data_IF_414634896525
#
_entry.id   IF_414634896525
#
_cell.length_a   1.000
_cell.length_b   1.000
_cell.length_c   1.000
_cell.angle_alpha   90.00
_cell.angle_beta   90.00
_cell.angle_gamma   90.00
#
_symmetry.space_group_name_H-M   'P 1'
#
loop_
_entity.id
_entity.type
_entity.pdbx_description
1 polymer ?
#
# COMPACT_ATOMS: atom_id res chain seq x y z
N UNK A 1 -6.29 18.32 13.89
CA UNK A 1 -4.85 17.97 13.46
C UNK A 1 -4.38 19.02 12.14
N UNK A 2 -3.35 19.83 12.28
CA UNK A 2 -3.17 19.82 10.56
C UNK A 2 -2.17 19.23 10.33
N UNK A 3 -2.12 19.07 9.13
CA UNK A 3 -1.49 18.36 8.11
C UNK A 3 0.53 17.92 8.46
N UNK A 4 0.78 19.36 8.94
CA UNK A 4 2.12 19.92 9.30
C UNK A 4 2.61 19.11 10.73
N UNK A 5 1.46 19.14 11.17
CA UNK A 5 1.94 18.42 12.78
C UNK A 5 1.89 16.84 12.65
N UNK A 6 1.13 16.61 11.71
CA UNK A 6 0.81 14.71 12.02
C UNK A 6 2.24 14.54 10.76
N UNK A 7 2.59 15.21 10.01
CA UNK A 7 3.87 14.92 9.37
C UNK A 7 4.92 14.99 9.81
N UNK A 8 5.27 15.56 11.19
CA UNK A 8 6.08 15.58 11.96
C UNK A 8 6.09 14.78 13.12
N UNK A 9 5.06 14.17 13.29
CA UNK A 9 5.20 13.09 14.06
C UNK A 9 4.47 11.86 13.81
N UNK A 10 3.98 11.48 12.70
CA UNK A 10 4.22 9.93 12.29
C UNK A 10 4.82 9.08 12.60
N UNK A 11 4.51 7.92 12.88
CA UNK A 11 5.54 6.71 12.88
C UNK A 11 4.90 5.88 11.68
N UNK A 12 6.42 6.14 10.58
CA UNK A 12 6.33 5.74 8.72
C UNK A 12 6.43 3.84 9.47
N UNK A 13 6.54 3.34 10.39
CA UNK A 13 6.95 1.87 10.54
C UNK A 13 5.44 1.11 11.20
N UNK A 14 4.60 1.65 11.83
CA UNK A 14 3.75 1.63 11.84
C UNK A 14 2.68 1.96 10.71
N UNK A 15 2.53 2.97 10.32
CA UNK A 15 1.92 3.20 9.00
C UNK A 15 2.07 2.32 8.30
N UNK A 16 2.98 1.11 7.85
CA UNK A 16 3.69 0.45 6.99
C UNK A 16 2.92 -0.75 7.46
N UNK A 17 3.13 -1.23 8.48
CA UNK A 17 2.69 -2.13 9.47
C UNK A 17 0.51 -2.20 9.23
N UNK A 18 0.76 -1.45 9.57
CA UNK A 18 -1.49 -1.06 9.69
C UNK A 18 -1.63 -1.75 8.02
N UNK A 19 -1.20 -0.75 7.18
CA UNK A 19 -1.16 -1.15 5.58
C UNK A 19 -0.60 -2.81 5.45
N UNK A 20 0.25 -2.95 5.73
CA UNK A 20 0.36 -4.45 5.50
C UNK A 20 -0.66 -5.05 5.74
N UNK A 21 -1.53 -5.34 6.93
CA UNK A 21 -2.64 -5.87 7.52
C UNK A 21 -3.79 -5.96 6.19
N UNK A 22 -3.62 -4.87 5.60
CA UNK A 22 -4.60 -4.93 4.48
C UNK A 22 -4.26 -5.58 3.10
N UNK A 23 -2.76 -5.48 3.30
CA UNK A 23 -2.41 -6.28 1.66
C UNK A 23 -2.54 -7.76 1.76
N UNK A 24 -2.14 -7.83 3.23
CA UNK A 24 -1.12 -9.40 2.69
C UNK A 24 -1.60 -9.99 4.18
N UNK A 25 -2.69 -9.17 5.14
CA UNK A 25 -3.58 -10.11 5.94
C UNK A 25 -2.47 -10.38 7.37
N UNK A 26 -1.52 -9.39 7.56
CA UNK A 26 -0.40 -9.46 8.35
C UNK A 26 0.37 -10.30 8.50
N UNK A 27 0.24 -11.15 7.43
CA UNK A 27 1.04 -12.99 7.40
C UNK A 27 2.47 -12.06 6.54
N UNK A 28 3.54 -12.32 7.58
CA UNK A 28 4.37 -11.99 7.53
C UNK A 28 5.55 -12.84 6.31
N UNK A 29 5.49 -14.07 6.39
CA UNK A 29 5.55 -15.37 5.62
C UNK A 29 5.24 -14.74 4.22
N UNK A 30 4.59 -14.09 4.02
CA UNK A 30 4.55 -13.69 2.16
C UNK A 30 5.21 -12.55 1.88
N UNK A 31 5.79 -12.02 3.33
CA UNK A 31 6.91 -10.79 2.63
C UNK A 31 8.05 -10.91 1.67
N UNK A 32 8.94 -12.12 1.83
CA UNK A 32 9.60 -12.90 0.94
C UNK A 32 9.41 -14.08 0.29
N UNK A 33 8.21 -13.90 -0.07
CA UNK A 33 7.38 -15.00 -0.83
C UNK A 33 6.66 -14.09 -2.04
N UNK A 34 7.03 -14.95 -3.63
CA UNK A 34 6.05 -14.20 -4.65
C UNK A 34 5.12 -14.82 -4.79
N UNK A 35 3.86 -14.19 -4.63
CA UNK A 35 3.09 -14.36 -4.43
C UNK A 35 1.82 -14.49 -5.77
N UNK A 36 0.83 -15.27 -6.22
CA UNK A 36 0.28 -14.98 -7.51
C UNK A 36 -1.51 -14.72 -7.17
N UNK A 37 -2.18 -13.58 -7.31
CA UNK A 37 -3.27 -13.49 -6.82
C UNK A 37 -4.70 -14.10 -8.20
N UNK A 38 -3.77 -14.78 -9.32
CA UNK A 38 -4.46 -14.71 -10.99
C UNK A 38 -5.26 -13.62 -11.25
N UNK A 39 -5.60 -13.34 -12.51
CA UNK A 39 -6.08 -12.60 -13.51
C UNK A 39 -4.75 -12.23 -14.18
N UNK A 40 -4.84 -10.81 -14.33
CA UNK A 40 -3.83 -9.89 -15.43
C UNK A 40 -2.51 -9.19 -14.58
N UNK A 41 -2.40 -10.02 -13.33
CA UNK A 41 -1.65 -9.37 -12.39
C UNK A 41 -0.45 -10.53 -12.54
N UNK A 42 1.31 -9.68 -12.40
CA UNK A 42 2.19 -11.16 -12.39
C UNK A 42 2.07 -11.47 -10.79
N UNK A 43 3.17 -12.19 -10.74
CA UNK A 43 4.08 -12.49 -9.20
C UNK A 43 4.06 -11.21 -8.26
N UNK A 44 3.72 -10.94 -7.60
CA UNK A 44 4.68 -10.07 -6.32
C UNK A 44 4.77 -10.28 -5.08
N UNK A 45 5.79 -9.30 -4.66
CA UNK A 45 6.40 -9.52 -3.31
C UNK A 45 6.51 -8.02 -2.04
N UNK A 46 6.97 -8.89 -1.47
CA UNK A 46 6.72 -7.59 -0.03
C UNK A 46 5.13 -7.03 0.84
N UNK A 47 5.50 -6.63 1.79
CA UNK A 47 4.04 -6.13 1.99
C UNK A 47 3.13 -5.42 1.44
N UNK A 48 4.02 -4.58 0.74
CA UNK A 48 3.42 -3.36 -0.49
C UNK A 48 2.82 -4.04 -2.09
N UNK A 49 3.06 -5.81 -1.80
CA UNK A 49 2.45 -6.29 -2.87
C UNK A 49 3.26 -6.01 -4.43
N UNK A 50 4.32 -5.43 -4.15
CA UNK A 50 5.03 -5.04 -5.42
C UNK A 50 5.04 -5.90 -6.97
N UNK A 51 3.97 -5.69 -7.82
CA UNK A 51 3.55 -6.71 -9.09
C UNK A 51 4.73 -6.21 -10.13
N UNK A 52 5.52 -7.21 -9.82
CA UNK A 52 6.68 -7.70 -11.06
C UNK A 52 6.48 -7.43 -12.52
N UNK A 53 5.11 -7.77 -13.04
CA UNK A 53 4.65 -7.33 -14.19
C UNK A 53 5.09 -6.06 -14.93
N UNK A 54 3.80 -5.41 -14.07
CA UNK A 54 3.39 -3.71 -14.31
C UNK A 54 4.18 -2.68 -13.67
N UNK A 55 4.90 -3.47 -12.29
CA UNK A 55 5.86 -2.26 -11.60
C UNK A 55 7.71 -2.76 -12.23
N UNK A 56 7.65 -1.73 -13.05
CA UNK A 56 9.47 -1.50 -13.29
C UNK A 56 10.21 -1.43 -12.15
N UNK A 57 10.23 -0.50 -11.49
CA UNK A 57 10.94 -0.72 -10.16
C UNK A 57 11.24 -1.96 -9.63
N UNK A 58 9.91 -2.47 -8.97
CA UNK A 58 10.05 -3.60 -8.81
C UNK A 58 10.90 -4.71 -8.93
N UNK A 59 11.19 -4.70 -10.91
CA UNK A 59 11.97 -5.20 -11.68
C UNK A 59 13.12 -4.81 -11.57
N UNK A 60 13.92 -3.43 -11.61
CA UNK A 60 14.67 -2.67 -10.78
C UNK A 60 15.45 -3.03 -9.44
N UNK A 61 14.23 -3.25 -8.87
CA UNK A 61 14.59 -4.06 -7.27
C UNK A 61 14.70 -5.50 -7.63
N UNK A 62 14.74 -6.03 -7.56
CA UNK A 62 15.51 -7.47 -7.71
C UNK A 62 16.54 -7.57 -8.80
N UNK A 63 16.27 -7.15 -9.52
CA UNK A 63 17.75 -7.16 -10.00
C UNK A 63 18.99 -6.41 -9.66
N UNK A 64 18.91 -5.55 -8.96
CA UNK A 64 19.92 -4.40 -8.73
C UNK A 64 20.26 -4.84 -7.35
N UNK A 65 19.27 -5.31 -6.55
CA UNK A 65 19.49 -5.61 -4.74
C UNK A 65 19.08 -7.13 -4.54
N UNK A 66 18.62 -7.51 -4.93
CA UNK A 66 18.41 -8.54 -4.96
C UNK A 66 19.19 -10.30 -5.48
N UNK A 67 19.99 -9.56 -6.83
CA UNK A 67 20.65 -10.34 -7.59
C UNK A 67 20.00 -11.11 -8.43
N UNK A 68 18.40 -11.03 -8.57
CA UNK A 68 17.87 -11.75 -10.00
C UNK A 68 18.50 -11.47 -11.12
N UNK A 69 18.36 -12.44 -11.92
CA UNK A 69 18.94 -12.30 -13.26
C UNK A 69 18.15 -11.88 -14.10
N UNK A 70 18.20 -11.80 -15.55
CA UNK A 70 17.18 -11.58 -16.44
C UNK A 70 16.12 -12.85 -16.52
N UNK A 71 16.89 -13.83 -16.44
CA UNK A 71 16.13 -15.20 -16.49
C UNK A 71 15.00 -15.21 -15.60
N UNK A 72 15.64 -15.37 -14.28
CA UNK A 72 14.53 -15.21 -13.08
C UNK A 72 12.92 -14.39 -13.13
N UNK A 73 13.54 -13.14 -14.09
CA UNK A 73 12.67 -12.31 -13.94
C UNK A 73 11.87 -12.47 -14.79
N UNK A 74 12.18 -13.17 -16.14
CA UNK A 74 11.32 -13.64 -17.19
C UNK A 74 10.28 -14.56 -16.72
N UNK A 75 11.30 -15.60 -15.84
CA UNK A 75 10.32 -17.15 -15.29
C UNK A 75 9.14 -16.31 -14.81
N UNK A 76 9.14 -15.32 -13.78
CA UNK A 76 8.59 -14.82 -12.81
C UNK A 76 6.90 -14.17 -14.09
N UNK A 77 7.73 -13.02 -15.03
CA UNK A 77 6.48 -12.45 -16.36
C UNK A 77 5.59 -13.63 -17.26
N UNK A 78 6.34 -14.88 -16.89
CA UNK A 78 5.62 -16.39 -17.85
C UNK A 78 5.23 -16.70 -17.02
N UNK A 79 5.02 -16.53 -15.21
CA UNK A 79 4.04 -17.24 -14.54
C UNK A 79 4.62 -18.33 -14.46
N UNK A 80 6.03 -18.94 -14.48
CA UNK A 80 6.38 -20.23 -14.20
C UNK A 80 6.25 -20.62 -12.88
N UNK A 81 5.43 -21.74 -12.82
CA UNK A 81 4.41 -22.71 -11.47
C UNK A 81 5.97 -22.69 -10.72
N UNK A 82 7.23 -23.45 -11.20
CA UNK A 82 7.85 -23.99 -10.24
C UNK A 82 9.20 -22.69 -10.41
N UNK A 83 9.04 -22.20 -8.73
CA UNK A 83 9.81 -20.93 -8.60
C UNK A 83 9.95 -20.71 -6.96
N UNK A 84 10.38 -22.00 -6.64
CA UNK A 84 11.01 -22.29 -5.03
C UNK A 84 12.21 -21.89 -4.81
N UNK A 85 13.09 -21.64 -6.11
CA UNK A 85 14.19 -21.49 -5.61
C UNK A 85 14.58 -20.08 -6.02
N UNK A 86 13.60 -19.16 -6.64
CA UNK A 86 13.39 -17.76 -6.86
C UNK A 86 12.52 -17.24 -4.98
N UNK A 87 12.22 -17.93 -4.51
CA UNK A 87 11.28 -17.62 -3.48
C UNK A 87 12.69 -17.78 -2.27
N UNK A 88 13.60 -18.96 -2.23
CA UNK A 88 14.70 -18.83 -1.55
C UNK A 88 15.91 -17.86 -1.60
N UNK A 89 15.59 -17.77 -3.01
CA UNK A 89 16.47 -16.28 -3.17
C UNK A 89 16.22 -15.13 -2.60
N UNK A 90 15.05 -14.52 -2.98
CA UNK A 90 14.09 -13.52 -2.79
C UNK A 90 14.20 -13.19 -1.04
N UNK A 91 14.17 -15.02 0.08
CA UNK A 91 14.29 -14.69 1.52
C UNK A 91 15.30 -14.25 1.92
N UNK A 92 16.99 -14.09 0.81
CA UNK A 92 18.07 -13.86 1.67
C UNK A 92 17.92 -12.32 2.01
N UNK A 93 17.28 -11.47 0.66
CA UNK A 93 16.93 -10.08 1.07
C UNK A 93 16.00 -9.57 1.41
N UNK A 94 15.34 -10.30 3.00
CA UNK A 94 14.89 -9.68 3.60
C UNK A 94 14.73 -8.13 3.55
N UNK A 95 15.81 -7.97 4.30
CA UNK A 95 16.07 -6.61 4.32
C UNK A 95 15.90 -5.62 3.62
N UNK A 96 16.43 -5.67 2.40
CA UNK A 96 16.01 -4.70 1.58
C UNK A 96 14.96 -4.83 1.25
N UNK A 97 14.20 -5.85 1.28
CA UNK A 97 12.63 -5.64 0.93
C UNK A 97 11.92 -4.44 2.28
N UNK A 98 12.03 -4.78 3.06
CA UNK A 98 11.61 -3.89 4.29
C UNK A 98 12.10 -2.35 4.04
N UNK A 99 13.65 -2.37 3.51
CA UNK A 99 13.70 -1.08 3.42
C UNK A 99 12.73 0.02 2.21
N UNK A 100 12.61 -1.37 1.26
CA UNK A 100 11.57 -1.14 0.25
C UNK A 100 10.23 -0.56 0.18
N UNK A 101 9.55 -1.55 1.24
CA UNK A 101 8.16 -1.36 1.71
C UNK A 101 8.30 -0.12 2.66
N UNK A 102 9.38 0.52 3.23
CA UNK A 102 9.23 1.46 4.16
C UNK A 102 9.78 2.58 2.97
N UNK A 103 10.45 3.00 1.94
CA UNK A 103 10.60 4.01 1.08
C UNK A 103 8.65 3.88 -0.28
N UNK A 104 8.37 2.97 0.30
CA UNK A 104 7.08 3.42 -0.85
C UNK A 104 5.97 4.28 0.42
N UNK A 105 6.34 3.44 1.46
CA UNK A 105 5.51 3.78 2.49
C UNK A 105 5.39 5.35 3.01
N UNK A 106 6.88 5.91 2.79
CA UNK A 106 7.07 7.08 3.04
C UNK A 106 6.62 7.76 1.33
N UNK A 107 6.40 7.25 0.57
CA UNK A 107 6.28 8.18 -0.71
C UNK A 107 4.82 8.42 -0.58
N UNK A 108 3.73 7.28 -0.21
CA UNK A 108 2.47 7.40 0.02
C UNK A 108 1.84 8.65 1.03
N UNK A 109 2.94 8.70 1.81
CA UNK A 109 2.99 9.74 3.17
C UNK A 109 3.12 11.10 2.35
N UNK A 110 4.06 11.31 2.11
CA UNK A 110 4.55 12.52 1.25
C UNK A 110 3.83 12.67 0.55
N UNK A 111 3.31 11.96 -0.71
CA UNK A 111 2.29 11.86 -1.98
C UNK A 111 1.00 12.80 -1.51
N UNK A 112 0.35 12.19 0.05
CA UNK A 112 -0.89 12.70 0.77
C UNK A 112 -0.65 14.04 1.29
N UNK A 113 0.30 14.05 1.87
CA UNK A 113 1.17 15.24 2.39
C UNK A 113 0.96 16.21 1.05
N UNK A 114 1.13 16.61 -0.07
CA UNK A 114 1.34 17.56 -0.86
C UNK A 114 -0.04 17.69 -1.60
N UNK A 115 -1.10 16.99 -1.20
CA UNK A 115 -2.50 17.42 -1.61
C UNK A 115 -3.01 19.24 -1.15
N UNK A 116 -3.32 19.66 -2.43
CA UNK A 116 -3.32 21.23 -1.46
C UNK A 116 -5.01 21.58 -1.11
N UNK A 117 -4.81 22.51 -0.01
CA UNK A 117 -6.77 22.16 0.37
C UNK A 117 -7.24 21.17 1.03
N UNK A 118 -5.90 20.59 1.65
CA UNK A 118 -6.26 19.70 3.19
C UNK A 118 -7.42 19.99 4.00
N UNK A 119 -8.31 19.43 4.47
CA UNK A 119 -8.99 20.18 5.76
C UNK A 119 -7.63 19.99 6.69
N UNK A 120 -8.45 20.21 8.29
CA UNK A 120 -8.21 19.65 9.40
C UNK A 120 -8.32 18.22 9.21
N UNK A 121 -7.48 17.34 10.47
CA UNK A 121 -8.22 16.14 10.33
C UNK A 121 -8.58 16.15 11.76
N UNK A 122 -9.35 14.91 12.66
CA UNK A 122 -10.00 14.53 13.35
C UNK A 122 -8.91 14.44 14.40
N UNK A 123 -8.12 13.45 13.61
CA UNK A 123 -7.04 12.74 14.06
C UNK A 123 -5.97 12.20 13.42
N UNK A 124 -4.62 11.79 13.94
CA UNK A 124 -3.75 11.38 12.98
C UNK A 124 -4.43 9.58 12.32
N UNK A 125 -4.69 8.93 12.79
CA UNK A 125 -5.53 7.92 12.55
C UNK A 125 -6.39 8.09 10.98
N UNK A 126 -7.68 9.03 10.68
CA UNK A 126 -7.98 9.56 9.87
C UNK A 126 -7.00 9.66 8.14
N UNK A 127 -6.11 10.68 8.89
CA UNK A 127 -4.58 10.60 7.76
C UNK A 127 -4.01 9.40 7.19
N UNK A 128 -3.72 8.39 8.35
CA UNK A 128 -3.68 6.67 7.55
C UNK A 128 -4.42 6.42 6.67
N UNK A 129 -5.82 6.44 7.21
CA UNK A 129 -7.05 5.79 5.93
C UNK A 129 -7.09 6.86 4.95
N UNK A 130 -6.53 7.75 4.08
CA UNK A 130 -6.16 8.60 3.15
C UNK A 130 -5.42 8.01 2.52
N UNK A 131 -3.77 6.99 3.76
CA UNK A 131 -3.23 6.94 2.68
C UNK A 131 -3.49 5.51 2.51
N UNK A 132 -4.16 4.72 2.86
CA UNK A 132 -4.98 3.66 2.70
C UNK A 132 -5.85 3.62 1.20
N UNK A 133 -6.56 4.64 1.42
CA UNK A 133 -7.10 5.44 0.06
C UNK A 133 -5.94 5.25 -0.89
N UNK A 134 -4.85 6.13 -0.64
CA UNK A 134 -4.23 6.31 -2.24
C UNK A 134 -3.61 4.98 -2.34
N UNK A 135 -3.02 3.95 -1.25
CA UNK A 135 -2.79 3.08 -1.79
C UNK A 135 -3.73 1.96 -2.83
N UNK A 136 -4.83 1.85 -2.37
CA UNK A 136 -5.87 0.96 -2.89
C UNK A 136 -6.46 1.53 -3.89
N UNK A 137 -6.53 2.90 -4.31
CA UNK A 137 -7.10 3.87 -5.23
C UNK A 137 -6.56 4.36 -6.34
N UNK A 138 -5.34 4.82 -5.68
CA UNK A 138 -4.06 5.97 -6.71
C UNK A 138 -4.87 7.42 -6.39
N UNK A 139 -4.73 7.40 -5.49
CA UNK A 139 -5.39 8.98 -5.24
C UNK A 139 -4.76 10.02 -6.05
N UNK A 140 -5.88 10.91 -6.99
CA UNK A 140 -5.23 11.48 -7.92
C UNK A 140 -5.14 13.19 -7.26
N UNK A 141 -4.17 14.20 -7.58
CA UNK A 141 -4.27 15.95 -7.60
C UNK A 141 -5.71 16.34 -8.19
N UNK A 142 -6.91 16.63 -7.93
CA UNK A 142 -7.71 17.01 -8.33
C UNK A 142 -9.14 16.10 -8.79
N UNK A 143 -8.56 14.72 -8.43
CA UNK A 143 -9.59 14.07 -8.89
C UNK A 143 -10.96 13.72 -7.66
N UNK A 144 -11.41 12.87 -7.64
CA UNK A 144 -12.64 12.48 -6.77
C UNK A 144 -12.54 12.77 -5.37
N UNK A 145 -11.94 11.80 -4.97
CA UNK A 145 -11.33 11.75 -3.18
C UNK A 145 -10.82 13.08 -3.25
N UNK A 146 -9.86 13.74 -3.77
CA UNK A 146 -9.39 15.36 -3.35
C UNK A 146 -10.37 16.39 -3.44
N UNK A 147 -10.99 16.39 -4.25
CA UNK A 147 -12.42 17.01 -4.10
C UNK A 147 -13.22 17.19 -3.38
N UNK A 148 -13.68 15.73 -2.70
CA UNK A 148 -14.27 15.43 -2.04
C UNK A 148 -14.06 16.11 -0.43
N UNK A 149 -12.75 15.92 -0.47
CA UNK A 149 -11.86 15.98 1.06
C UNK A 149 -11.83 17.77 1.31
N UNK A 150 -11.48 18.42 0.13
CA UNK A 150 -11.79 20.09 -0.10
C UNK A 150 -12.59 20.49 0.82
N UNK A 151 -13.61 19.72 0.59
CA UNK A 151 -15.16 20.37 0.99
C UNK A 151 -15.28 20.09 2.42
N UNK A 152 -14.65 19.61 3.18
CA UNK A 152 -14.87 19.58 5.06
C UNK A 152 -13.97 20.39 5.24
N UNK A 153 -14.79 20.66 6.69
CA UNK A 153 -14.03 21.73 7.39
C UNK A 153 -13.17 21.01 8.49
N UNK A 154 -13.48 19.56 8.98
CA UNK A 154 -12.57 18.67 9.82
C UNK A 154 -12.72 17.11 8.81
N UNK A 155 -12.01 16.32 8.20
CA UNK A 155 -12.18 14.97 7.84
C UNK A 155 -11.95 14.21 9.25
N UNK A 156 -12.89 13.08 8.62
CA UNK A 156 -12.73 12.01 9.76
C UNK A 156 -12.34 10.68 8.87
N UNK A 157 -12.50 9.41 9.79
CA UNK A 157 -12.47 8.48 9.25
C UNK A 157 -13.48 8.03 8.27
N UNK A 158 -14.75 7.90 8.88
CA UNK A 158 -15.86 7.99 8.80
C UNK A 158 -16.02 8.17 7.47
N UNK A 159 -15.74 9.28 7.16
CA UNK A 159 -15.94 9.56 5.74
C UNK A 159 -15.52 9.56 4.67
N UNK A 160 -14.11 9.03 5.21
CA UNK A 160 -13.34 8.19 3.74
C UNK A 160 -13.89 7.07 3.39
N UNK A 161 -14.47 6.42 4.66
CA UNK A 161 -15.03 4.94 4.63
C UNK A 161 -16.17 4.98 4.05
N UNK A 162 -17.26 6.36 3.99
CA UNK A 162 -18.38 6.07 3.16
C UNK A 162 -18.51 6.40 2.08
N UNK A 163 -17.44 7.35 1.91
CA UNK A 163 -16.87 7.20 0.40
C UNK A 163 -16.58 6.44 -0.51
N UNK A 164 -15.38 5.41 0.16
CA UNK A 164 -14.90 4.32 -0.12
C UNK A 164 -16.06 3.06 -0.77
N UNK A 165 -17.44 3.25 0.29
CA UNK A 165 -18.83 2.35 0.55
C UNK A 165 -18.93 2.81 -1.36
N UNK A 166 -19.33 4.13 -1.91
CA UNK A 166 -20.07 4.89 -2.97
C UNK A 166 -18.89 4.72 -4.02
N UNK A 167 -18.32 3.90 -3.93
CA UNK A 167 -17.08 4.02 -5.52
C UNK A 167 -17.66 2.38 -5.77
N UNK A 168 -17.72 2.56 -7.05
CA UNK A 168 -18.05 1.11 -7.89
C UNK A 168 -17.06 -0.49 -6.80
N UNK A 169 -16.08 0.23 -7.19
CA UNK A 169 -15.49 -1.30 -5.70
C UNK A 169 -16.16 -1.29 -4.88
N UNK A 170 -16.30 -0.51 -4.22
CA UNK A 170 -16.45 -0.45 -2.60
C UNK A 170 -18.53 -1.00 -2.97
N UNK A 171 -19.20 -0.91 -3.54
CA UNK A 171 -20.31 -1.66 -3.93
C UNK A 171 -20.21 -2.90 -4.34
N UNK A 172 -19.33 -3.26 -4.75
CA UNK A 172 -18.86 -4.43 -5.08
C UNK A 172 -18.17 -5.50 -4.01
N UNK A 173 -17.35 -4.92 -3.47
CA UNK A 173 -16.88 -5.58 -1.86
C UNK A 173 -17.09 -4.72 -0.65
N UNK A 174 -18.35 -4.46 -0.20
CA UNK A 174 -18.10 -3.50 0.96
C UNK A 174 -17.55 -4.26 2.17
N UNK A 175 -17.43 -5.51 1.89
CA UNK A 175 -16.58 -6.37 3.28
C UNK A 175 -14.98 -5.72 3.11
N UNK A 176 -15.22 -5.57 2.12
CA UNK A 176 -13.11 -5.18 2.46
C UNK A 176 -12.59 -3.96 2.34
N UNK A 177 -13.94 -3.19 2.18
CA UNK A 177 -13.83 -1.98 2.59
C UNK A 177 -13.79 -1.87 4.18
N UNK A 178 -14.79 -2.51 4.76
CA UNK A 178 -15.07 -2.89 6.10
C UNK A 178 -13.78 -3.24 6.91
N UNK A 179 -13.07 -4.46 7.06
CA UNK A 179 -12.14 -5.13 6.56
C UNK A 179 -10.78 -3.82 7.07
N UNK A 180 -10.69 -3.12 5.75
CA UNK A 180 -9.69 -2.92 5.97
C UNK A 180 -9.91 -1.24 6.79
N UNK A 181 -10.88 -0.88 6.87
CA UNK A 181 -11.12 0.44 7.48
C UNK A 181 -10.87 -0.34 9.53
N UNK A 182 -11.30 -1.53 9.44
CA UNK A 182 -11.18 -1.78 10.67
C UNK A 182 -10.17 -2.36 11.44
N UNK A 183 -9.31 -2.65 9.93
CA UNK A 183 -7.97 -2.83 10.76
C UNK A 183 -7.24 -1.80 10.66
N UNK A 184 -7.42 -0.96 10.45
CA UNK A 184 -6.75 0.46 10.67
C UNK A 184 -7.21 0.86 12.43
N UNK A 185 -8.88 0.99 12.40
CA UNK A 185 -8.91 1.25 13.61
C UNK A 185 -8.65 1.02 15.06
N UNK A 186 -8.41 -0.92 14.88
CA UNK A 186 -8.51 -1.91 15.75
C UNK A 186 -6.81 -1.73 16.05
N UNK A 187 -5.64 -1.58 15.27
CA UNK A 187 -4.47 -1.36 15.12
C UNK A 187 -3.95 -0.11 14.98
N UNK A 188 -4.32 1.01 15.10
CA UNK A 188 -3.52 2.46 15.43
C UNK A 188 -4.02 2.71 16.78
N UNK A 189 -3.40 2.55 17.95
CA UNK A 189 -3.65 2.74 19.22
C UNK A 189 -2.65 3.91 19.30
#
# INVERSE_FOLDING_TARGET
MNIKEIIKNIDLEKVMNVIALNEISGNENVICKFSFAGGISGYSFGRSQFDVKHNSKAKEFLKNKCEFTVGDIERLLKLDKNINDLNEKLKKHRKEIDELDKEHTRDMVNYVATLSGLPEFADEKTFVHLVDYHNQFNLSKNGLMHNFIKGKKILKSEDIYNFKLGLKWGKKAPQDVKRRYLNIENNWK
#
